data_IF_808870694622
#
_entry.id   IF_808870694622
#
_cell.length_a   1.000
_cell.length_b   1.000
_cell.length_c   1.000
_cell.angle_alpha   90.00
_cell.angle_beta   90.00
_cell.angle_gamma   90.00
#
_symmetry.space_group_name_H-M   'P 1'
#
loop_
_entity.id
_entity.type
_entity.pdbx_description
1 polymer ?
#
# COMPACT_ATOMS: atom_id res chain seq x y z
N UNK A 1 -2.70 31.11 14.58
CA UNK A 1 -2.34 29.76 14.09
C UNK A 1 -2.14 28.87 14.44
N UNK A 2 -3.54 27.66 14.09
CA UNK A 2 -3.52 26.55 14.67
C UNK A 2 -1.75 25.71 14.50
N UNK A 3 -1.52 25.18 15.77
CA UNK A 3 0.30 24.42 16.08
C UNK A 3 -0.51 22.87 15.34
N UNK A 4 -0.13 23.22 14.40
CA UNK A 4 -0.13 21.65 13.40
C UNK A 4 1.03 21.29 14.35
N UNK A 5 0.59 20.02 14.89
CA UNK A 5 1.61 18.90 15.04
C UNK A 5 2.05 18.06 14.54
N UNK A 6 3.30 18.49 13.92
CA UNK A 6 4.12 17.69 12.71
C UNK A 6 4.53 16.18 13.40
N UNK A 7 4.59 16.04 14.54
CA UNK A 7 5.23 14.88 14.54
C UNK A 7 3.75 13.66 15.01
N UNK A 8 2.68 14.05 15.24
CA UNK A 8 1.46 13.73 15.00
C UNK A 8 1.10 13.27 13.51
N UNK A 9 1.42 13.97 12.83
CA UNK A 9 1.12 14.11 11.63
C UNK A 9 1.91 12.96 11.19
N UNK A 10 3.03 12.97 11.01
CA UNK A 10 4.51 11.96 10.57
C UNK A 10 4.02 10.44 10.87
N UNK A 11 3.85 10.32 12.26
CA UNK A 11 3.18 9.25 13.09
C UNK A 11 1.75 8.84 12.10
N UNK A 12 1.34 9.84 11.80
CA UNK A 12 -0.28 8.97 11.13
C UNK A 12 0.39 8.56 9.72
N UNK A 13 1.44 9.53 8.76
CA UNK A 13 1.52 8.95 7.71
C UNK A 13 2.46 8.29 7.63
N UNK A 14 3.34 7.02 8.57
CA UNK A 14 4.33 6.23 8.77
C UNK A 14 3.27 5.02 9.15
N UNK A 15 1.90 5.26 10.00
CA UNK A 15 1.08 4.25 10.23
C UNK A 15 0.33 3.43 8.75
N UNK A 16 0.17 4.69 7.88
CA UNK A 16 -0.30 4.59 6.15
C UNK A 16 0.02 3.81 5.84
N UNK A 17 1.86 4.15 5.39
CA UNK A 17 3.04 3.66 4.78
C UNK A 17 3.06 1.97 5.09
N UNK A 18 3.21 1.53 6.07
CA UNK A 18 3.16 0.53 7.41
C UNK A 18 1.87 -0.03 6.64
N UNK A 19 0.83 0.17 6.85
CA UNK A 19 -0.42 -0.57 6.43
C UNK A 19 -0.34 -1.06 5.16
N UNK A 20 -0.16 -0.01 3.93
CA UNK A 20 -0.21 0.06 2.63
C UNK A 20 0.76 -1.00 2.34
N UNK A 21 2.10 -1.02 3.07
CA UNK A 21 3.12 -1.93 2.91
C UNK A 21 2.54 -3.40 3.44
N UNK A 22 1.81 -3.60 4.05
CA UNK A 22 1.42 -5.04 4.10
C UNK A 22 0.25 -5.31 3.40
N UNK A 23 -0.08 -4.79 3.26
CA UNK A 23 -1.17 -5.36 2.13
C UNK A 23 -0.53 -5.59 0.89
N UNK A 24 0.25 -4.95 0.34
CA UNK A 24 0.98 -4.86 -0.71
C UNK A 24 1.69 -6.46 -0.49
N UNK A 25 2.33 -6.91 0.37
CA UNK A 25 3.39 -7.94 0.93
C UNK A 25 2.16 -9.16 0.66
N UNK A 26 1.27 -8.62 1.10
CA UNK A 26 -0.01 -10.18 1.13
C UNK A 26 -1.00 -10.31 -0.25
N UNK A 27 -0.70 -9.22 -1.01
CA UNK A 27 -1.38 -9.47 -2.71
C UNK A 27 -0.31 -9.60 -3.30
N UNK A 28 0.73 -9.97 -3.35
CA UNK A 28 2.56 -10.00 -4.18
C UNK A 28 2.21 -11.27 -3.53
N UNK A 29 2.68 -11.89 -2.40
CA UNK A 29 2.72 -13.22 -1.92
C UNK A 29 1.36 -14.20 -2.52
N UNK A 30 0.16 -13.92 -2.55
CA UNK A 30 -0.89 -14.04 -2.90
C UNK A 30 -0.74 -14.40 -4.92
N UNK A 31 0.06 -13.47 -5.55
CA UNK A 31 0.42 -12.79 -6.91
C UNK A 31 1.18 -14.11 -7.27
N UNK A 32 2.25 -14.43 -6.22
CA UNK A 32 3.58 -14.97 -6.13
C UNK A 32 3.20 -16.85 -6.11
N UNK A 33 1.85 -17.07 -5.75
CA UNK A 33 1.49 -18.25 -5.41
C UNK A 33 0.88 -18.93 -6.88
N UNK A 34 2.04 -19.92 -7.34
CA UNK A 34 1.47 -20.46 -8.79
C UNK A 34 -0.06 -21.17 -8.82
N UNK A 35 -0.02 -22.07 -7.75
CA UNK A 35 -1.59 -22.66 -7.54
C UNK A 35 -2.67 -21.83 -7.13
N UNK A 36 -2.97 -20.93 -6.93
CA UNK A 36 -4.01 -19.64 -7.33
C UNK A 36 -3.63 -18.69 -7.91
N UNK A 37 -2.84 -18.65 -8.88
CA UNK A 37 -2.61 -17.87 -10.21
C UNK A 37 -3.14 -18.61 -11.42
N UNK A 38 -2.93 -20.22 -11.21
CA UNK A 38 -2.92 -21.08 -12.33
C UNK A 38 -4.83 -21.81 -12.20
N UNK A 39 -5.22 -21.52 -10.99
CA UNK A 39 -6.66 -21.70 -10.58
C UNK A 39 -7.94 -20.87 -10.15
N UNK A 40 -7.62 -19.70 -10.50
CA UNK A 40 -8.44 -18.84 -9.81
C UNK A 40 -9.06 -18.41 -11.56
N UNK A 41 -10.21 -17.57 -11.38
CA UNK A 41 -10.78 -16.92 -12.48
C UNK A 41 -9.55 -15.74 -12.67
N UNK A 42 -9.82 -15.49 -13.93
CA UNK A 42 -8.83 -14.69 -14.55
C UNK A 42 -9.29 -12.73 -14.10
N UNK A 43 -10.52 -12.71 -13.94
CA UNK A 43 -10.65 -11.62 -13.34
C UNK A 43 -10.49 -11.40 -11.98
N UNK A 44 -10.44 -12.70 -10.72
CA UNK A 44 -9.84 -12.40 -9.30
C UNK A 44 -8.23 -12.37 -9.57
N UNK A 45 -7.59 -12.99 -10.43
CA UNK A 45 -6.42 -12.79 -10.72
C UNK A 45 -5.91 -11.10 -11.14
N UNK A 46 -6.80 -10.18 -12.19
CA UNK A 46 -6.78 -9.15 -12.61
C UNK A 46 -7.14 -7.88 -11.07
N UNK A 47 -8.44 -8.31 -10.54
CA UNK A 47 -8.29 -7.45 -9.62
C UNK A 47 -7.54 -7.10 -8.19
N UNK A 48 -6.43 -8.59 -8.35
CA UNK A 48 -5.57 -8.56 -7.29
C UNK A 48 -3.89 -7.82 -7.95
N UNK A 49 -4.31 -8.14 -9.25
CA UNK A 49 -3.13 -7.22 -10.03
C UNK A 49 -3.40 -5.66 -9.73
N UNK A 50 -4.70 -5.11 -10.36
CA UNK A 50 -5.26 -4.25 -9.78
C UNK A 50 -5.10 -3.28 -8.92
N UNK A 51 -5.30 -4.04 -7.82
CA UNK A 51 -5.22 -3.71 -6.18
C UNK A 51 -3.79 -3.77 -5.82
N UNK A 52 -2.89 -4.33 -6.52
CA UNK A 52 -1.44 -4.27 -5.86
C UNK A 52 -0.65 -2.70 -6.58
N UNK A 53 -1.29 -2.63 -7.46
CA UNK A 53 -0.34 -1.37 -8.63
C UNK A 53 -1.47 0.01 -7.35
N UNK A 54 -2.78 -0.18 -7.30
CA UNK A 54 -3.32 0.81 -6.47
C UNK A 54 -2.41 1.48 -5.14
N UNK A 55 -1.97 -0.26 -4.06
CA UNK A 55 -1.44 0.03 -2.87
C UNK A 55 0.04 0.64 -2.94
N UNK A 56 0.60 0.24 -4.37
CA UNK A 56 2.17 0.58 -5.01
C UNK A 56 1.71 2.66 -4.66
N UNK A 57 0.76 2.66 -5.85
CA UNK A 57 0.70 4.40 -5.96
C UNK A 57 0.20 5.08 -4.71
N UNK A 58 -0.67 4.41 -4.07
CA UNK A 58 -0.79 4.95 -2.40
C UNK A 58 0.49 5.15 -1.49
N UNK A 59 1.03 3.95 -1.69
CA UNK A 59 2.25 4.14 -0.79
C UNK A 59 3.27 5.33 -1.13
N UNK A 60 3.42 5.29 -2.69
CA UNK A 60 4.56 6.15 -3.01
C UNK A 60 3.59 7.34 -2.70
N UNK A 61 2.71 7.98 -2.37
CA UNK A 61 2.14 9.40 -2.10
C UNK A 61 2.30 9.73 -1.13
N UNK A 62 1.87 8.81 -0.24
CA UNK A 62 2.08 9.16 1.48
C UNK A 62 3.63 9.08 1.80
N UNK A 63 4.69 7.99 1.24
CA UNK A 63 5.77 8.53 0.91
C UNK A 63 6.18 9.50 1.06
N UNK A 64 5.95 10.41 -0.01
CA UNK A 64 6.77 11.44 -0.49
C UNK A 64 6.29 12.46 0.49
N UNK A 65 4.81 12.34 1.05
CA UNK A 65 3.79 13.19 1.69
C UNK A 65 5.04 13.05 3.03
N UNK A 66 5.56 12.05 3.22
CA UNK A 66 6.28 11.85 4.62
C UNK A 66 7.51 12.21 4.94
N UNK A 67 7.77 12.73 3.90
CA UNK A 67 9.36 12.61 3.22
C UNK A 67 9.52 14.28 3.04
N UNK A 68 8.01 14.95 2.91
CA UNK A 68 8.57 16.21 3.07
C UNK A 68 7.89 16.56 4.25
N UNK A 69 7.74 16.01 5.36
CA UNK A 69 7.34 16.19 6.96
C UNK A 69 8.63 16.05 7.91
N UNK A 70 9.85 15.92 6.84
CA UNK A 70 11.42 15.26 7.45
C UNK A 70 12.15 16.39 7.29
#
# INVERSE_FOLDING_TARGET
AGVINIDKERDRLQKKVDKATLELDNVTKTLANKNFVERAPKEVINQKYERKAELESEKEKISVNLRMLD
#
